data_IF_801060191016
#
_entry.id   IF_801060191016
#
_cell.length_a   1.000
_cell.length_b   1.000
_cell.length_c   1.000
_cell.angle_alpha   90.00
_cell.angle_beta   90.00
_cell.angle_gamma   90.00
#
_symmetry.space_group_name_H-M   'P 1'
#
loop_
_entity.id
_entity.type
_entity.pdbx_description
1 polymer ?
#
# COMPACT_ATOMS: atom_id res chain seq x y z
N UNK A 1 0.91 -23.54 -0.61
CA UNK A 1 1.04 -22.78 1.33
C UNK A 1 -0.02 -21.53 1.44
N UNK A 2 -1.14 -21.96 2.20
CA UNK A 2 -1.83 -21.04 2.44
C UNK A 2 -1.16 -20.09 3.87
N UNK A 3 -0.91 -18.77 3.87
CA UNK A 3 -1.08 -17.34 4.82
C UNK A 3 -2.13 -17.83 5.91
N UNK A 4 -1.46 -18.67 7.36
CA UNK A 4 -2.89 -18.41 8.20
C UNK A 4 -3.30 -17.30 8.38
N UNK A 5 -4.82 -16.73 8.87
CA UNK A 5 -5.03 -15.84 9.08
C UNK A 5 -4.48 -15.70 10.49
N UNK A 6 -3.98 -14.19 10.42
CA UNK A 6 -3.69 -14.13 11.97
C UNK A 6 -5.61 -13.31 12.46
N UNK A 7 -5.73 -13.80 13.70
CA UNK A 7 -6.94 -13.91 14.76
C UNK A 7 -6.74 -12.55 15.21
N UNK A 8 -5.76 -11.41 14.89
CA UNK A 8 -5.70 -10.39 15.46
C UNK A 8 -7.07 -9.24 14.47
N UNK A 9 -7.46 -8.38 15.00
CA UNK A 9 -8.60 -7.39 14.66
C UNK A 9 -7.78 -6.83 13.41
N UNK A 10 -8.81 -6.49 12.24
CA UNK A 10 -8.60 -6.18 11.03
C UNK A 10 -7.61 -5.06 11.02
N UNK A 11 -6.63 -4.93 10.21
CA UNK A 11 -5.79 -3.33 9.85
C UNK A 11 -6.19 -2.89 9.26
N UNK A 12 -5.89 -1.52 8.92
CA UNK A 12 -7.07 -0.71 8.08
C UNK A 12 -5.77 0.26 7.06
N UNK A 13 -5.85 -0.31 5.77
CA UNK A 13 -4.85 1.14 4.91
C UNK A 13 -6.19 2.06 4.22
N UNK A 14 -5.58 3.42 3.93
CA UNK A 14 -6.21 4.45 3.64
C UNK A 14 -5.71 4.58 1.86
N UNK A 15 -6.13 4.45 0.58
CA UNK A 15 -5.77 4.72 0.27
C UNK A 15 -6.55 6.76 -0.31
N UNK A 16 -5.68 7.46 -0.81
CA UNK A 16 -6.21 8.87 -0.62
C UNK A 16 -5.59 9.40 -2.20
N UNK A 17 -4.98 8.87 -2.99
CA UNK A 17 -4.76 9.43 -4.71
C UNK A 17 -5.58 9.05 -5.63
N UNK A 18 -6.33 9.94 -5.97
CA UNK A 18 -7.90 9.69 -6.73
C UNK A 18 -7.86 8.79 -7.91
N UNK A 19 -6.78 8.58 -8.82
CA UNK A 19 -6.31 8.02 -9.69
C UNK A 19 -6.41 6.30 -9.47
N UNK A 20 -6.45 5.92 -8.06
CA UNK A 20 -6.50 4.41 -7.75
C UNK A 20 -8.36 4.29 -7.70
N UNK A 21 -8.93 5.29 -7.68
CA UNK A 21 -10.13 4.86 -7.13
C UNK A 21 -10.95 3.52 -8.17
N UNK A 22 -11.25 3.97 -8.90
CA UNK A 22 -11.76 3.19 -10.10
C UNK A 22 -10.81 1.72 -10.66
N UNK A 23 -9.59 1.58 -10.01
CA UNK A 23 -8.69 0.27 -9.71
C UNK A 23 -9.34 -0.51 -8.69
N UNK A 24 -9.53 0.67 -7.55
CA UNK A 24 -9.82 -0.10 -6.49
C UNK A 24 -11.20 -0.64 -5.92
N UNK A 25 -12.21 0.36 -6.73
CA UNK A 25 -13.50 -0.33 -7.10
C UNK A 25 -13.88 -1.83 -7.82
N UNK A 26 -12.81 -1.35 -8.85
CA UNK A 26 -12.66 -2.81 -9.69
C UNK A 26 -11.69 -4.44 -9.34
N UNK A 27 -11.18 -3.70 -7.57
CA UNK A 27 -10.68 -5.02 -7.09
C UNK A 27 -9.09 -5.15 -7.89
N UNK A 28 -8.65 -4.08 -8.91
CA UNK A 28 -7.35 -4.94 -9.42
C UNK A 28 -6.56 -4.15 -8.97
N UNK A 29 -6.00 -3.60 -7.87
CA UNK A 29 -5.03 -3.01 -7.05
C UNK A 29 -5.17 -4.14 -5.72
N UNK A 30 -3.34 -4.61 -5.94
CA UNK A 30 -2.83 -5.71 -4.78
C UNK A 30 -1.55 -5.30 -3.95
N UNK A 31 -1.36 -3.84 -4.26
CA UNK A 31 -0.27 -3.35 -3.72
C UNK A 31 -0.47 -2.13 -2.87
N UNK A 32 -0.23 -1.01 -1.78
CA UNK A 32 -0.15 -0.34 -1.11
C UNK A 32 1.05 -0.09 -0.27
N UNK A 33 1.38 1.72 -0.47
CA UNK A 33 2.49 1.76 0.16
C UNK A 33 2.44 2.89 1.69
N UNK A 34 3.11 2.86 2.20
CA UNK A 34 2.95 3.02 3.62
C UNK A 34 3.91 3.74 4.31
N UNK A 35 4.15 4.39 5.28
CA UNK A 35 5.53 4.89 5.76
C UNK A 35 5.50 3.77 7.25
N UNK A 36 7.09 4.37 7.45
CA UNK A 36 7.32 3.19 8.63
C UNK A 36 6.56 3.62 9.75
N UNK A 37 6.11 4.55 10.33
CA UNK A 37 5.43 5.20 10.98
C UNK A 37 3.81 4.45 11.39
N UNK A 38 2.93 4.96 10.13
CA UNK A 38 2.24 3.78 9.87
C UNK A 38 2.08 2.15 10.17
N UNK A 39 3.18 1.28 9.56
CA UNK A 39 3.27 0.39 9.76
C UNK A 39 3.46 -0.13 11.18
N UNK A 40 4.57 0.51 11.73
CA UNK A 40 4.96 0.45 13.39
C UNK A 40 3.66 0.63 14.18
N UNK A 41 2.86 1.23 13.83
CA UNK A 41 1.46 2.13 14.31
C UNK A 41 0.79 0.97 14.48
N UNK A 42 0.00 0.36 13.33
CA UNK A 42 -0.32 -0.54 13.26
C UNK A 42 0.27 -2.35 13.68
N UNK A 43 1.32 -2.08 13.61
CA UNK A 43 2.08 -3.72 12.98
C UNK A 43 1.49 -4.36 12.52
N UNK A 44 1.86 -4.09 11.37
CA UNK A 44 1.76 -4.74 9.82
C UNK A 44 2.51 -6.05 9.46
N UNK A 45 1.71 -7.04 9.88
CA UNK A 45 2.50 -8.21 9.26
C UNK A 45 1.84 -9.09 8.07
N UNK A 46 2.26 -10.11 7.53
CA UNK A 46 2.30 -11.25 6.58
C UNK A 46 0.77 -11.56 7.39
N UNK A 47 -0.60 -12.45 6.55
CA UNK A 47 -1.53 -13.07 7.16
C UNK A 47 -2.72 -12.00 8.12
N UNK A 48 -2.06 -10.93 8.38
CA UNK A 48 -3.04 -9.65 9.11
C UNK A 48 -4.21 -9.79 8.10
N UNK A 49 -5.34 -9.63 8.37
CA UNK A 49 -6.78 -8.89 8.01
C UNK A 49 -6.65 -7.69 7.87
N UNK A 50 -6.95 -7.20 6.82
CA UNK A 50 -6.92 -5.30 5.88
C UNK A 50 -8.81 -5.33 5.55
N UNK A 51 -8.80 -3.91 6.45
CA UNK A 51 -10.21 -3.50 5.74
C UNK A 51 -9.06 -2.14 4.49
N UNK A 52 -9.78 -2.04 3.39
CA UNK A 52 -9.30 -1.48 2.37
C UNK A 52 -9.97 0.18 2.06
N UNK A 53 -9.40 1.15 2.73
CA UNK A 53 -10.70 2.25 2.36
C UNK A 53 -10.10 3.33 1.58
N UNK A 54 -10.98 4.11 0.58
CA UNK A 54 -10.97 4.83 -0.40
C UNK A 54 -11.07 6.22 0.32
N UNK A 55 -10.76 7.21 1.14
CA UNK A 55 -10.60 8.21 1.65
C UNK A 55 -11.30 7.22 3.14
N UNK A 56 -12.58 7.57 3.34
CA UNK A 56 -13.13 7.54 4.66
C UNK A 56 -14.37 6.20 4.21
N UNK A 57 -14.41 5.89 2.90
CA UNK A 57 -15.26 4.31 2.70
C UNK A 57 -14.69 2.92 2.58
N UNK A 58 -15.33 2.56 2.92
CA UNK A 58 -14.45 0.96 3.25
C UNK A 58 -15.19 0.41 1.53
N UNK A 59 -13.82 0.27 0.78
CA UNK A 59 -14.26 -0.60 -0.57
C UNK A 59 -13.91 -1.94 -0.45
N UNK A 60 -13.37 -2.98 0.87
CA UNK A 60 -13.42 -4.59 0.98
C UNK A 60 -12.95 -4.49 1.85
N UNK A 61 -12.07 -5.62 2.07
CA UNK A 61 -11.14 -6.59 2.62
C UNK A 61 -10.53 -7.41 1.70
N UNK A 62 -9.27 -7.36 2.79
CA UNK A 62 -8.10 -8.22 2.23
C UNK A 62 -7.37 -9.30 3.34
N UNK A 63 -5.89 -9.67 2.85
CA UNK A 63 -5.21 -10.19 3.54
C UNK A 63 -3.74 -9.69 2.60
N UNK A 64 -2.78 -9.33 4.45
CA UNK A 64 -1.50 -9.17 3.97
C UNK A 64 -0.88 -10.30 3.40
N UNK A 65 -0.19 -10.54 2.29
CA UNK A 65 0.91 -11.95 1.49
C UNK A 65 2.04 -11.53 2.06
N UNK A 66 2.44 -10.03 1.85
CA UNK A 66 4.15 -9.31 2.05
C UNK A 66 3.67 -7.96 2.63
N UNK A 67 5.19 -7.30 3.68
CA UNK A 67 5.56 -6.28 4.24
C UNK A 67 6.65 -6.11 3.90
N UNK A 68 7.34 -5.63 3.22
CA UNK A 68 8.88 -5.29 2.33
C UNK A 68 9.24 -3.73 2.32
N UNK A 69 10.48 -3.47 2.58
CA UNK A 69 10.46 -2.02 2.55
C UNK A 69 11.18 -1.84 1.53
N UNK A 70 11.52 -0.65 0.78
CA UNK A 70 11.57 0.13 -0.51
C UNK A 70 11.83 1.44 -0.31
N UNK A 71 12.36 2.25 -1.71
CA UNK A 71 12.50 3.37 -1.32
C UNK A 71 12.03 3.96 -2.77
N UNK A 72 11.85 5.41 -3.30
CA UNK A 72 11.21 5.89 -4.45
C UNK A 72 12.25 5.15 -5.68
N UNK A 73 13.74 5.56 -6.01
CA UNK A 73 14.16 4.99 -6.69
C UNK A 73 14.23 3.13 -6.87
N UNK A 74 13.84 2.60 -5.96
CA UNK A 74 13.37 1.45 -6.14
C UNK A 74 12.11 0.28 -6.75
N UNK A 75 10.82 1.61 -6.89
CA UNK A 75 9.69 0.96 -6.98
C UNK A 75 9.62 1.10 -8.87
N UNK A 76 9.14 0.31 -9.54
CA UNK A 76 9.04 -0.29 -10.92
C UNK A 76 8.07 -0.28 -11.75
N UNK A 77 8.05 -0.02 -13.12
CA UNK A 77 6.34 0.01 -13.89
C UNK A 77 5.77 -0.91 -13.77
N UNK A 78 5.97 -2.36 -12.95
CA UNK A 78 5.44 -3.35 -12.50
C UNK A 78 4.36 -3.21 -11.35
N UNK A 79 5.26 -2.34 -10.46
CA UNK A 79 4.36 -1.92 -9.15
C UNK A 79 3.51 -1.03 -9.32
N UNK A 80 3.45 -0.06 -10.52
CA UNK A 80 2.61 0.89 -10.75
C UNK A 80 1.70 0.22 -10.86
N UNK A 81 1.25 -0.95 -11.67
CA UNK A 81 0.34 -1.78 -12.56
C UNK A 81 -0.19 -2.21 -11.18
N UNK A 82 0.83 -2.77 -10.79
CA UNK A 82 0.19 -4.01 -9.73
C UNK A 82 -0.71 -2.64 -8.29
N UNK A 83 0.09 -1.55 -8.20
CA UNK A 83 -0.56 -0.47 -7.53
C UNK A 83 -1.85 0.58 -7.84
N UNK A 84 -2.35 -0.13 -8.82
CA UNK A 84 -3.38 0.21 -10.10
C UNK A 84 -3.11 2.15 -10.33
N UNK A 85 -1.51 2.54 -10.23
CA UNK A 85 -1.36 4.00 -11.09
C UNK A 85 -1.25 3.74 -12.88
N UNK A 86 -1.50 4.64 -13.05
CA UNK A 86 -1.34 4.99 -14.25
C UNK A 86 -0.05 4.40 -14.82
N UNK A 87 1.17 4.85 -14.04
CA UNK A 87 2.59 4.23 -14.27
C UNK A 87 3.23 4.68 -13.33
N UNK A 88 4.69 4.70 -13.54
CA UNK A 88 5.56 4.57 -12.30
C UNK A 88 6.07 6.14 -11.94
N UNK A 89 5.61 6.54 -12.82
CA UNK A 89 5.85 8.20 -12.30
C UNK A 89 4.38 8.92 -11.59
N UNK A 90 3.53 8.88 -11.52
CA UNK A 90 2.23 8.51 -10.71
C UNK A 90 2.39 8.51 -9.62
N UNK A 91 3.08 6.72 -9.63
CA UNK A 91 2.91 6.30 -8.11
C UNK A 91 4.70 6.95 -6.96
N UNK A 92 5.41 7.06 -8.41
CA UNK A 92 6.49 7.75 -7.48
C UNK A 92 6.28 9.25 -6.97
N UNK A 93 5.32 10.11 -7.39
CA UNK A 93 5.18 11.40 -7.61
C UNK A 93 3.68 11.42 -6.07
N UNK A 94 3.02 10.39 -6.00
CA UNK A 94 1.88 9.55 -5.02
C UNK A 94 2.74 9.59 -3.56
N UNK A 95 3.71 8.51 -3.56
CA UNK A 95 4.86 8.24 -2.69
C UNK A 95 5.38 9.20 -2.06
N UNK A 96 6.48 10.05 -2.71
CA UNK A 96 6.85 10.96 -2.51
C UNK A 96 5.92 12.26 -2.14
N UNK A 97 4.79 12.53 -2.27
CA UNK A 97 3.68 13.92 -1.42
C UNK A 97 3.25 13.13 -0.30
N UNK A 98 2.56 11.92 -0.03
CA UNK A 98 2.12 11.38 1.12
C UNK A 98 2.73 10.63 1.75
N UNK A 99 3.97 10.27 1.58
CA UNK A 99 4.65 9.30 2.14
C UNK A 99 6.20 10.05 2.78
N UNK A 100 6.62 10.38 2.06
CA UNK A 100 8.08 10.79 2.35
C UNK A 100 8.33 12.37 2.66
N UNK A 101 7.91 13.33 1.61
CA UNK A 101 7.39 14.57 2.42
C UNK A 101 8.77 15.41 1.74
N UNK A 102 8.74 16.66 2.57
CA UNK A 102 9.75 17.60 2.00
C UNK A 102 11.22 17.12 2.44
N UNK A 103 12.02 16.20 2.70
CA UNK A 103 13.42 15.74 3.07
C UNK A 103 14.82 16.29 2.03
N UNK A 104 15.43 16.66 2.60
CA UNK A 104 17.02 16.31 2.05
C UNK A 104 17.07 15.18 1.38
N UNK A 105 17.16 14.34 1.25
CA UNK A 105 17.01 12.98 0.04
C UNK A 105 15.98 12.35 0.39
N UNK A 106 15.29 12.16 -0.56
CA UNK A 106 13.70 11.44 -0.66
C UNK A 106 14.35 10.29 -1.37
N UNK A 107 15.12 10.16 -2.20
CA UNK A 107 15.67 8.92 -2.94
C UNK A 107 16.19 7.65 -1.73
N UNK A 108 16.72 8.01 -0.42
CA UNK A 108 16.91 7.40 0.92
C UNK A 108 16.37 6.89 1.42
N UNK A 109 15.05 7.41 1.56
CA UNK A 109 13.47 7.30 2.74
C UNK A 109 13.26 6.28 2.13
N UNK A 110 13.45 5.26 3.32
CA UNK A 110 12.56 3.95 2.81
C UNK A 110 11.19 4.15 3.34
N UNK A 111 10.54 3.22 3.08
CA UNK A 111 8.61 2.98 3.23
C UNK A 111 8.37 1.75 2.69
N UNK A 112 7.12 1.27 3.10
CA UNK A 112 6.62 -0.31 2.60
C UNK A 112 6.04 -0.49 1.87
N UNK A 113 6.15 -1.67 1.23
CA UNK A 113 5.27 -1.94 0.22
C UNK A 113 4.58 -3.28 0.78
N UNK A 114 2.99 -3.18 0.68
CA UNK A 114 2.09 -3.56 1.16
C UNK A 114 1.74 -4.90 0.46
N UNK A 115 1.99 -6.53 -0.20
CA UNK A 115 1.32 -6.94 -0.67
C UNK A 115 0.04 -7.90 -0.35
N UNK A 116 -1.01 -7.48 -0.99
CA UNK A 116 -2.29 -8.11 -0.43
C UNK A 116 -2.91 -8.99 -1.69
N UNK A 117 -4.09 -9.53 -0.95
CA UNK A 117 -5.20 -10.28 -1.89
C UNK A 117 -6.45 -9.64 -1.01
N UNK A 118 -7.21 -9.66 -2.21
CA UNK A 118 -8.76 -9.61 -1.88
C UNK A 118 -9.74 -10.69 -0.91
N UNK A 119 -10.22 -10.72 -0.04
CA UNK A 119 -10.93 -11.65 0.44
C UNK A 119 -12.55 -11.29 0.00
#
# INVERSE_FOLDING_TARGET
>A
MAIPPNVGPPKTIVFRYPGLEQNLRGQFVYQAYLSDAEVARQRLIAGNRLVLKFKEEVIGEGQIILVEKVTIASVTSYDAIVGGYENVDELRKDCWKSIVGDVKKPEEVEFYRILFRWL
#
